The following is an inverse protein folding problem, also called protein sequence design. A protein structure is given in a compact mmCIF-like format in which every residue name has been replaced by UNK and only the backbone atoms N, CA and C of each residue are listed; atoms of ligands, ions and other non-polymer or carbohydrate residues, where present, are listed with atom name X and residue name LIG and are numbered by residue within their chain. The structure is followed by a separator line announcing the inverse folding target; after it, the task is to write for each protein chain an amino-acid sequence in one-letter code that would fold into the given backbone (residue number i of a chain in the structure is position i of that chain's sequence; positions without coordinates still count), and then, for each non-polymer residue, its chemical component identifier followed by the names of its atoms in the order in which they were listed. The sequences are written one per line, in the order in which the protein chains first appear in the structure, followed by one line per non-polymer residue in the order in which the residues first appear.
data_IF_376641823350
#
_entry.id   IF_376641823350
#
_cell.length_a   1.000
_cell.length_b   1.000
_cell.length_c   1.000
_cell.angle_alpha   90.00
_cell.angle_beta   90.00
_cell.angle_gamma   90.00
#
_symmetry.space_group_name_H-M   'P 1'
#
loop_
_entity.id
_entity.type
_entity.pdbx_description
1 polymer ?
#
# COMPACT_ATOMS: atom_id res chain seq x y z
N UNK A 1 -5.37 -6.12 17.41
CA UNK A 1 -4.06 -5.63 17.38
C UNK A 1 -3.38 -4.70 18.14
N UNK A 2 -3.55 -3.66 18.04
CA UNK A 2 -3.11 -2.11 18.75
C UNK A 2 -3.49 -2.46 20.31
N UNK A 3 -4.62 -2.67 20.53
CA UNK A 3 -4.97 -2.79 21.52
C UNK A 3 -4.07 -3.77 22.62
N UNK A 4 -3.42 -4.97 22.08
CA UNK A 4 -2.71 -5.26 22.83
C UNK A 4 -0.90 -5.02 23.03
N UNK A 5 -0.95 -3.63 23.18
CA UNK A 5 0.38 -2.65 23.24
C UNK A 5 0.17 -1.80 24.77
N UNK A 6 0.72 -2.53 25.52
CA UNK A 6 0.62 -1.47 26.44
C UNK A 6 1.14 0.51 26.64
N UNK A 7 1.38 0.92 25.79
CA UNK A 7 2.08 1.93 25.31
C UNK A 7 0.54 2.90 24.49
N UNK A 8 -0.24 2.10 24.14
CA UNK A 8 -1.32 2.58 23.11
C UNK A 8 -2.36 2.61 24.45
N UNK A 9 -3.07 4.09 24.49
CA UNK A 9 -3.84 4.39 25.95
C UNK A 9 -5.11 4.57 25.03
N UNK A 10 -5.19 5.29 23.64
CA UNK A 10 -6.54 4.97 23.15
C UNK A 10 -6.56 4.60 21.94
N UNK A 11 -7.70 4.09 21.19
CA UNK A 11 -7.81 3.88 19.18
C UNK A 11 -9.07 4.31 19.22
N UNK A 12 -9.30 5.68 18.43
CA UNK A 12 -10.67 5.93 17.42
C UNK A 12 -10.32 5.28 16.23
N UNK A 13 -11.61 4.96 16.16
CA UNK A 13 -11.85 4.08 14.84
C UNK A 13 -12.98 5.01 13.91
N UNK A 14 -12.33 5.85 12.87
CA UNK A 14 -13.08 6.93 11.83
C UNK A 14 -13.64 6.05 10.86
N UNK A 15 -14.62 6.51 10.44
CA UNK A 15 -15.85 6.14 8.85
C UNK A 15 -16.68 7.12 8.76
N UNK A 16 -16.71 7.78 7.54
CA UNK A 16 -17.76 8.56 6.72
C UNK A 16 -19.11 7.60 7.25
N UNK A 17 -19.24 6.41 7.59
CA UNK A 17 -20.17 5.56 8.34
C UNK A 17 -20.01 5.46 9.97
N UNK A 18 -20.77 6.57 10.49
CA UNK A 18 -20.71 6.36 11.49
C UNK A 18 -20.89 5.65 12.80
N UNK A 19 -22.40 4.91 12.11
CA UNK A 19 -22.69 3.69 12.88
C UNK A 19 -21.94 2.30 12.66
N UNK A 20 -21.37 2.34 11.88
CA UNK A 20 -20.29 1.34 11.32
C UNK A 20 -19.16 1.39 12.15
N UNK A 21 -18.50 3.08 12.07
CA UNK A 21 -17.65 3.30 13.24
C UNK A 21 -17.96 2.88 14.85
N UNK A 22 -19.09 3.38 15.34
CA UNK A 22 -19.28 2.97 16.90
C UNK A 22 -19.67 1.65 16.82
N UNK A 23 -20.17 0.62 15.77
CA UNK A 23 -20.61 -0.74 16.39
C UNK A 23 -19.19 -1.24 16.23
N UNK A 24 -18.81 -1.10 15.39
CA UNK A 24 -16.81 -1.49 15.20
C UNK A 24 -16.36 -1.39 16.81
N UNK A 25 -16.36 0.01 17.31
CA UNK A 25 -15.85 0.07 18.29
C UNK A 25 -16.39 -0.21 19.67
N UNK A 26 -18.10 -0.62 19.87
CA UNK A 26 -18.61 -1.05 20.98
C UNK A 26 -18.33 -2.74 20.68
N UNK A 27 -17.72 -3.29 19.77
CA UNK A 27 -17.45 -4.84 19.96
C UNK A 27 -15.73 -5.20 20.34
N UNK A 28 -15.75 -3.40 20.55
CA UNK A 28 -13.94 -4.09 20.99
C UNK A 28 -14.01 -3.82 22.69
N UNK A 29 -12.42 -3.48 23.06
CA UNK A 29 -12.83 -3.30 24.37
C UNK A 29 -12.92 -1.40 24.40
N UNK A 30 -13.00 -1.55 25.95
CA UNK A 30 -13.10 0.24 26.51
C UNK A 30 -11.93 1.37 25.93
N UNK A 31 -10.85 1.01 25.87
CA UNK A 31 -9.84 1.71 24.82
C UNK A 31 -10.20 2.14 23.80
N UNK A 32 -11.30 1.73 22.77
CA UNK A 32 -11.58 1.66 21.44
C UNK A 32 -12.88 2.67 21.14
N UNK A 33 -13.02 4.02 21.13
CA UNK A 33 -13.79 4.76 20.03
C UNK A 33 -14.02 4.99 19.40
N UNK A 34 -15.33 4.95 18.84
CA UNK A 34 -15.95 4.85 17.12
C UNK A 34 -16.33 6.39 16.89
N UNK A 35 -16.23 7.33 15.64
CA UNK A 35 -16.61 8.74 15.26
C UNK A 35 -16.88 8.49 13.78
N UNK A 36 -17.83 9.26 13.17
CA UNK A 36 -18.11 9.77 11.98
C UNK A 36 -16.98 10.99 11.52
N UNK A 37 -16.49 10.36 10.34
CA UNK A 37 -15.53 11.28 10.01
C UNK A 37 -15.32 11.72 8.02
N UNK A 38 -15.72 12.71 7.88
CA UNK A 38 -15.25 12.64 5.83
C UNK A 38 -14.28 13.26 6.46
N UNK A 39 -13.23 12.16 5.53
CA UNK A 39 -11.34 13.08 5.04
C UNK A 39 -11.78 13.86 4.41
N UNK A 40 -12.65 14.16 3.45
CA UNK A 40 -13.12 15.43 2.73
C UNK A 40 -13.48 16.98 3.33
N UNK A 41 -13.62 16.83 4.26
CA UNK A 41 -13.62 17.72 5.32
C UNK A 41 -12.06 18.03 5.70
N UNK A 42 -11.43 18.81 5.40
CA UNK A 42 -9.68 18.56 5.74
C UNK A 42 -9.96 19.43 7.21
N UNK A 43 -10.97 20.13 7.72
CA UNK A 43 -10.87 21.16 9.15
C UNK A 43 -11.09 20.02 9.81
N UNK A 44 -12.72 19.23 9.72
CA UNK A 44 -12.81 18.07 10.69
C UNK A 44 -11.82 16.89 10.78
N UNK A 45 -11.20 16.97 9.64
CA UNK A 45 -9.73 15.65 9.57
C UNK A 45 -8.82 16.13 10.93
N UNK A 46 -8.42 17.65 10.33
CA UNK A 46 -7.14 18.11 11.14
C UNK A 46 -7.58 18.16 12.40
N UNK A 47 -8.86 18.68 12.30
CA UNK A 47 -8.84 18.68 13.87
C UNK A 47 -9.26 17.15 14.72
N UNK A 48 -9.28 16.08 15.14
CA UNK A 48 -9.12 15.25 14.93
C UNK A 48 -7.65 14.39 14.81
N UNK A 49 -7.01 14.74 14.14
CA UNK A 49 -5.54 14.63 13.90
C UNK A 49 -4.78 15.20 15.02
N UNK A 50 -5.29 16.20 15.67
CA UNK A 50 -4.65 17.09 16.39
C UNK A 50 -4.58 16.04 18.20
N UNK A 51 -5.88 15.20 18.25
CA UNK A 51 -5.86 14.53 19.71
C UNK A 51 -5.06 13.38 19.60
N UNK A 52 -4.76 13.11 18.29
CA UNK A 52 -3.98 11.69 18.14
C UNK A 52 -2.16 11.61 18.09
N UNK A 53 -1.49 10.76 18.47
CA UNK A 53 -0.30 10.73 17.89
C UNK A 53 0.17 10.13 16.68
N UNK A 54 -0.56 9.33 16.27
CA UNK A 54 -0.10 8.65 14.94
C UNK A 54 -1.95 8.19 14.35
N UNK A 55 -1.81 8.60 13.15
CA UNK A 55 -2.91 7.90 12.53
C UNK A 55 -2.73 6.72 10.95
N UNK A 56 -3.55 6.00 10.92
CA UNK A 56 -3.59 4.89 10.16
C UNK A 56 -3.92 5.13 9.35
N UNK A 57 -3.67 4.99 8.11
CA UNK A 57 -4.64 5.05 7.40
C UNK A 57 -4.86 4.35 5.99
N UNK A 58 -6.65 3.83 6.18
CA UNK A 58 -6.90 2.88 5.46
C UNK A 58 -8.15 3.21 4.26
N UNK A 59 -8.26 4.39 4.58
CA UNK A 59 -9.21 5.00 3.29
C UNK A 59 -8.67 4.66 1.79
N UNK A 60 -9.35 4.23 1.47
CA UNK A 60 -9.13 4.10 -0.91
C UNK A 60 -10.11 4.60 -1.25
N UNK A 61 -9.78 4.85 -2.62
CA UNK A 61 -8.82 4.92 -3.06
C UNK A 61 -7.57 5.58 -2.59
N UNK A 62 -6.60 5.18 -2.97
CA UNK A 62 -5.32 6.05 -1.80
C UNK A 62 -4.71 7.15 -3.27
N UNK A 63 -4.92 7.02 -4.28
CA UNK A 63 -5.05 7.90 -5.23
C UNK A 63 -5.22 9.29 -5.10
N UNK A 64 -6.60 9.01 -4.76
CA UNK A 64 -7.52 9.96 -4.26
C UNK A 64 -7.45 10.92 -3.19
N UNK A 65 -7.19 10.30 -1.71
CA UNK A 65 -7.04 10.19 -0.69
C UNK A 65 -5.81 10.31 0.73
N UNK A 66 -4.71 9.20 0.10
CA UNK A 66 -3.29 9.19 0.62
C UNK A 66 -2.90 10.59 0.79
N UNK A 67 -2.70 11.09 -0.63
CA UNK A 67 -1.63 12.81 -0.48
C UNK A 67 -2.16 13.66 0.59
N UNK A 68 -3.67 13.85 0.29
CA UNK A 68 -4.56 15.47 1.35
C UNK A 68 -4.51 14.53 2.93
N UNK A 69 -4.21 13.24 3.43
CA UNK A 69 -4.42 13.21 4.53
C UNK A 69 -3.56 12.57 5.16
N UNK A 70 -2.12 12.41 4.28
CA UNK A 70 -0.67 12.75 4.83
C UNK A 70 -0.28 14.09 4.99
N UNK A 71 -0.63 15.15 4.01
CA UNK A 71 -0.06 16.45 4.20
C UNK A 71 -1.02 17.09 5.42
N UNK A 72 -2.33 16.40 5.66
CA UNK A 72 -2.82 16.94 6.89
C UNK A 72 -2.00 16.61 8.43
N UNK A 73 -1.34 14.98 8.41
CA UNK A 73 -1.44 14.83 9.24
C UNK A 73 0.56 15.60 9.39
N UNK A 74 0.71 16.08 8.56
CA UNK A 74 1.93 16.57 8.66
C UNK A 74 2.28 17.72 9.25
N UNK A 75 0.83 18.78 8.82
CA UNK A 75 0.42 19.79 9.29
C UNK A 75 0.14 19.91 11.21
N UNK A 76 -0.55 18.87 11.68
CA UNK A 76 -0.92 18.56 12.31
C UNK A 76 0.42 17.78 13.48
N UNK A 77 1.33 17.56 12.89
CA UNK A 77 2.58 16.89 13.36
C UNK A 77 2.01 15.45 14.06
N UNK A 78 1.61 14.90 13.52
CA UNK A 78 0.58 13.80 13.43
C UNK A 78 1.28 12.46 12.79
N UNK A 79 2.06 11.48 13.78
CA UNK A 79 2.83 10.23 12.96
C UNK A 79 1.97 9.64 12.14
N UNK A 80 2.03 9.05 10.74
CA UNK A 80 1.59 8.89 9.63
C UNK A 80 1.51 7.03 9.64
N UNK A 81 0.94 5.94 9.30
CA UNK A 81 0.77 4.84 8.22
C UNK A 81 -0.24 4.82 7.35
N UNK A 82 0.26 4.06 6.75
CA UNK A 82 -0.98 3.48 5.73
C UNK A 82 -0.53 1.88 5.02
N UNK A 83 -1.49 1.96 4.00
CA UNK A 83 -1.49 0.73 3.51
C UNK A 83 -1.41 0.57 2.20
N UNK A 84 -1.16 1.87 1.50
CA UNK A 84 -1.29 2.44 0.29
C UNK A 84 -0.04 1.31 -0.63
N UNK A 85 -1.02 0.52 -1.39
CA UNK A 85 -0.56 0.34 -2.76
C UNK A 85 -0.64 0.70 -4.09
N UNK A 86 -1.02 1.57 -4.38
CA UNK A 86 -0.71 2.24 -5.83
C UNK A 86 0.46 3.29 -5.75
N UNK A 87 0.98 3.33 -6.85
CA UNK A 87 1.93 3.58 -7.35
C UNK A 87 2.63 5.42 -7.50
N UNK A 88 1.24 6.09 -8.18
CA UNK A 88 1.31 6.87 -8.32
C UNK A 88 1.11 8.13 -7.07
N UNK A 89 0.21 7.72 -6.13
CA UNK A 89 0.15 8.32 -4.55
C UNK A 89 1.17 8.33 -3.68
N UNK A 90 2.16 6.74 -4.41
CA UNK A 90 3.49 7.11 -3.51
C UNK A 90 4.33 7.94 -3.79
N UNK A 91 4.33 8.17 -5.27
CA UNK A 91 5.52 9.02 -5.71
C UNK A 91 5.11 10.38 -4.93
N UNK A 92 3.89 11.22 -4.93
CA UNK A 92 3.17 12.14 -4.25
C UNK A 92 3.35 12.39 -3.03
N UNK A 93 3.22 11.33 -1.98
CA UNK A 93 3.88 11.39 -0.81
C UNK A 93 5.15 11.18 -0.06
N UNK A 94 6.00 10.55 -1.40
CA UNK A 94 7.52 10.51 -1.28
C UNK A 94 8.50 12.02 -1.23
N UNK A 95 7.45 13.00 -2.04
CA UNK A 95 7.79 14.18 -2.53
C UNK A 95 7.49 14.86 -1.20
N UNK A 96 6.48 14.49 0.06
CA UNK A 96 6.24 15.52 1.29
C UNK A 96 7.65 15.14 2.34
N UNK A 97 8.59 14.48 2.07
CA UNK A 97 9.43 13.94 3.10
C UNK A 97 10.24 15.13 3.51
N UNK A 98 10.71 16.04 3.04
CA UNK A 98 11.16 16.93 3.18
C UNK A 98 10.22 17.59 4.60
N UNK A 99 9.08 18.19 4.19
CA UNK A 99 8.05 18.30 4.80
C UNK A 99 7.77 17.76 6.31
N UNK A 100 7.35 16.55 5.57
CA UNK A 100 7.57 15.58 7.11
C UNK A 100 8.86 15.90 7.65
N UNK A 101 9.83 15.68 7.63
CA UNK A 101 11.01 15.69 8.70
C UNK A 101 11.39 17.50 9.17
N UNK A 102 10.64 18.57 8.57
CA UNK A 102 10.66 19.99 8.99
C UNK A 102 9.62 19.65 10.15
N UNK A 103 8.63 19.23 10.26
CA UNK A 103 7.55 19.12 11.38
C UNK A 103 8.03 17.79 12.27
N UNK A 104 9.30 17.10 11.88
CA UNK A 104 9.64 15.91 12.70
C UNK A 104 8.16 14.65 13.32
N UNK A 105 8.01 14.40 12.04
CA UNK A 105 6.87 13.54 11.89
C UNK A 105 7.59 12.34 11.18
N UNK A 106 7.46 11.13 11.47
CA UNK A 106 7.59 10.14 10.18
C UNK A 106 5.93 9.18 9.83
N UNK A 107 6.20 9.58 8.48
CA UNK A 107 5.08 8.47 8.02
C UNK A 107 6.03 7.18 7.42
N UNK A 108 5.25 6.33 7.23
CA UNK A 108 5.46 4.61 7.03
C UNK A 108 4.31 4.51 5.89
N UNK A 109 4.60 4.56 4.58
CA UNK A 109 3.73 4.33 3.52
C UNK A 109 3.78 2.85 3.11
N UNK A 110 2.94 2.02 2.68
CA UNK A 110 2.83 0.32 2.09
C UNK A 110 3.03 -0.34 2.70
N UNK A 111 2.41 -0.18 4.15
CA UNK A 111 2.48 -0.96 5.51
C UNK A 111 1.75 -2.51 5.77
N UNK A 112 1.65 -2.88 3.98
CA UNK A 112 0.78 -4.17 3.83
C UNK A 112 1.27 -5.43 3.70
N UNK A 113 0.93 -6.05 2.86
CA UNK A 113 1.69 -7.49 2.53
C UNK A 113 2.45 -6.78 0.80
N UNK A 114 1.78 -7.00 0.16
CA UNK A 114 2.83 -5.87 -1.03
C UNK A 114 2.16 -4.70 -1.30
N UNK A 115 2.76 -3.76 -0.91
CA UNK A 115 3.69 -3.43 -0.32
C UNK A 115 3.97 -3.61 0.96
N UNK A 116 4.81 -3.75 2.00
CA UNK A 116 5.05 -3.61 3.30
C UNK A 116 6.10 -5.22 3.45
N UNK A 117 5.45 -6.16 3.77
CA UNK A 117 5.90 -7.17 4.23
C UNK A 117 6.73 -7.94 2.76
N UNK A 118 6.79 -7.76 1.44
CA UNK A 118 7.65 -8.07 0.32
C UNK A 118 9.01 -7.11 0.33
N UNK A 119 8.79 -5.96 0.90
CA UNK A 119 9.39 -4.56 0.78
C UNK A 119 10.56 -5.36 2.22
N UNK A 120 9.98 -5.80 3.64
CA UNK A 120 10.96 -6.41 4.28
C UNK A 120 11.64 -7.45 3.80
N UNK A 121 10.61 -8.08 3.13
CA UNK A 121 11.77 -9.78 3.04
C UNK A 121 12.97 -9.35 1.62
N UNK A 122 12.21 -8.34 0.92
CA UNK A 122 13.60 -7.60 -0.54
C UNK A 122 14.48 -7.12 0.50
N UNK A 123 14.20 -6.30 1.34
CA UNK A 123 15.72 -5.50 2.38
C UNK A 123 16.45 -6.62 2.89
N UNK A 124 15.66 -7.90 3.33
CA UNK A 124 16.38 -8.55 3.97
C UNK A 124 17.46 -9.45 2.86
N UNK A 125 16.82 -9.80 2.15
CA UNK A 125 17.53 -10.64 1.31
C UNK A 125 18.75 -9.65 0.24
N UNK A 126 19.00 -8.24 0.19
CA UNK A 126 19.44 -7.27 -0.10
C UNK A 126 20.97 -7.55 0.70
N UNK A 127 20.75 -7.55 2.12
CA UNK A 127 21.54 -7.71 3.08
C UNK A 127 22.61 -8.61 3.18
N UNK A 128 22.18 -9.81 2.63
CA UNK A 128 22.59 -11.83 2.46
C UNK A 128 23.33 -11.43 1.08
N UNK A 129 23.97 -10.49 0.11
CA UNK A 129 24.71 -10.12 -0.94
C UNK A 129 25.16 -8.38 -1.07
N UNK A 130 26.52 -8.99 -1.82
CA UNK A 130 27.22 -8.21 -1.96
C UNK A 130 26.66 -6.80 -2.25
N UNK A 131 26.34 -6.92 -4.07
CA UNK A 131 25.92 -6.04 -4.44
C UNK A 131 24.19 -6.54 -5.22
N UNK A 132 23.59 -6.10 -5.43
CA UNK A 132 22.11 -6.06 -5.73
C UNK A 132 21.61 -5.14 -6.82
N UNK A 133 21.47 -5.10 -8.08
CA UNK A 133 21.29 -4.68 -9.06
C UNK A 133 19.48 -4.72 -9.76
N UNK A 134 19.47 -5.66 -9.29
CA UNK A 134 18.04 -6.20 -10.00
C UNK A 134 17.26 -7.24 -8.44
N UNK A 135 15.96 -6.80 -8.66
CA UNK A 135 15.37 -6.67 -7.63
C UNK A 135 13.60 -6.92 -7.81
N UNK A 136 13.27 -7.86 -7.94
CA UNK A 136 11.82 -8.93 -8.13
C UNK A 136 11.00 -9.19 -6.83
N UNK A 137 10.07 -8.20 -6.77
CA UNK A 137 9.07 -8.32 -5.86
C UNK A 137 7.98 -9.45 -6.45
N UNK A 138 7.31 -10.33 -5.47
CA UNK A 138 5.59 -10.81 -6.29
C UNK A 138 4.98 -11.22 -5.10
N UNK A 139 4.22 -11.98 -5.68
CA UNK A 139 3.00 -12.32 -5.06
C UNK A 139 2.22 -13.51 -5.87
N UNK A 140 1.43 -14.07 -5.46
CA UNK A 140 0.28 -15.09 -6.30
C UNK A 140 -0.73 -15.33 -5.87
N UNK A 141 -1.52 -14.80 -6.41
CA UNK A 141 -3.40 -15.04 -6.09
C UNK A 141 -4.17 -16.80 -6.10
N UNK A 142 -3.06 -17.73 -6.14
CA UNK A 142 -3.93 -19.24 -6.30
C UNK A 142 -3.48 -19.37 -4.87
N UNK A 143 -2.68 -19.34 -3.86
CA UNK A 143 -2.98 -19.77 -2.27
C UNK A 143 -4.20 -18.95 -1.84
N UNK A 144 -4.90 -18.34 -2.72
CA UNK A 144 -6.22 -17.54 -1.11
C UNK A 144 -7.10 -18.45 -1.10
N UNK A 145 -7.57 -18.70 0.20
CA UNK A 145 -8.54 -19.06 0.44
C UNK A 145 -9.64 -17.72 0.60
N UNK A 146 -11.11 -17.68 -0.22
CA UNK A 146 -11.53 -16.67 -0.47
C UNK A 146 -12.03 -16.41 1.19
N UNK A 147 -11.90 -15.31 1.67
CA UNK A 147 -13.08 -15.09 2.94
C UNK A 147 -14.21 -15.28 2.73
N UNK A 148 -15.33 -15.89 3.61
CA UNK A 148 -16.55 -15.81 4.07
C UNK A 148 -17.06 -14.48 3.47
N UNK A 149 -17.86 -14.77 2.19
CA UNK A 149 -18.25 -13.73 1.79
C UNK A 149 -18.91 -12.17 2.61
N UNK A 150 -18.21 -11.52 2.89
CA UNK A 150 -18.64 -10.32 3.41
C UNK A 150 -20.23 -9.88 2.51
N UNK A 151 -21.09 -9.87 3.02
CA UNK A 151 -22.26 -9.48 2.48
C UNK A 151 -22.45 -8.03 1.70
N UNK A 152 -21.52 -7.37 1.62
CA UNK A 152 -21.23 -5.94 0.73
C UNK A 152 -21.69 -6.27 -0.43
N UNK A 153 -22.49 -6.40 -1.40
CA UNK A 153 -22.43 -5.92 -2.63
C UNK A 153 -22.27 -4.94 -3.45
N UNK A 154 -20.80 -4.77 -4.27
CA UNK A 154 -20.68 -3.34 -4.36
C UNK A 154 -19.02 -3.47 -5.15
N UNK A 155 -19.05 -3.00 -5.90
CA UNK A 155 -17.52 -2.22 -6.29
C UNK A 155 -16.74 -1.65 -5.00
N UNK A 156 -16.03 -2.59 -4.44
CA UNK A 156 -14.59 -1.44 -3.53
C UNK A 156 -13.04 -1.27 -4.00
N UNK A 157 -12.82 -0.52 -2.73
CA UNK A 157 -11.59 0.14 -3.15
C UNK A 157 -10.67 -1.01 -3.89
N UNK A 158 -10.62 -2.37 -3.08
CA UNK A 158 -9.70 -2.99 -3.61
C UNK A 158 -9.72 -3.48 -4.91
N UNK A 159 -11.27 -3.95 -5.62
CA UNK A 159 -11.53 -4.01 -7.31
C UNK A 159 -11.42 -2.81 -7.81
N UNK A 160 -11.54 -1.42 -7.42
CA UNK A 160 -10.44 -0.28 -8.27
C UNK A 160 -9.51 -0.23 -8.55
N UNK A 161 -8.21 -0.77 -7.04
CA UNK A 161 -7.34 -0.71 -7.08
C UNK A 161 -6.78 -1.95 -8.26
N UNK A 162 -7.54 -2.96 -8.37
CA UNK A 162 -7.27 -4.23 -8.96
C UNK A 162 -7.36 -4.21 -10.72
N UNK A 163 -8.15 -3.20 -11.31
CA UNK A 163 -8.89 -2.28 -12.38
C UNK A 163 -7.45 -1.80 -13.01
N UNK A 164 -6.98 -0.77 -12.22
CA UNK A 164 -6.22 0.32 -12.53
C UNK A 164 -4.81 -0.55 -12.50
N UNK A 165 -4.06 -1.53 -11.75
CA UNK A 165 -3.20 -2.16 -12.44
C UNK A 165 -2.85 -3.10 -12.93
N UNK A 166 -4.05 -3.39 -13.75
CA UNK A 166 -4.09 -3.87 -14.70
C UNK A 166 -4.53 -3.51 -16.21
N UNK A 167 -4.77 -2.29 -15.88
CA UNK A 167 -4.93 -1.18 -17.11
C UNK A 167 -4.01 -0.05 -17.16
N UNK A 168 -3.89 0.61 -18.62
CA UNK A 168 -2.87 1.90 -18.99
C UNK A 168 -1.59 1.26 -18.44
N UNK A 169 -0.75 1.66 -18.34
CA UNK A 169 0.43 1.42 -18.15
C UNK A 169 1.06 1.66 -16.38
N UNK A 170 1.80 0.71 -16.16
CA UNK A 170 2.55 0.97 -15.12
C UNK A 170 4.02 1.41 -15.14
N UNK A 171 4.31 1.83 -13.80
CA UNK A 171 5.94 2.21 -13.46
C UNK A 171 6.73 0.98 -13.34
N UNK A 172 8.02 0.88 -14.01
CA UNK A 172 9.23 -0.16 -13.20
C UNK A 172 10.21 0.83 -13.30
N UNK A 173 11.01 0.13 -13.01
CA UNK A 173 12.64 0.78 -12.86
C UNK A 173 13.37 -0.54 -14.03
N UNK A 174 13.88 0.04 -14.84
CA UNK A 174 14.41 -0.69 -16.14
C UNK A 174 16.30 -0.06 -16.39
N UNK A 175 17.29 -0.51 -16.38
CA UNK A 175 18.57 -0.30 -16.95
C UNK A 175 18.40 1.18 -15.59
N UNK A 176 18.02 1.62 -14.77
CA UNK A 176 18.40 2.46 -13.93
C UNK A 176 17.51 4.25 -14.40
N UNK A 177 16.58 3.38 -14.96
CA UNK A 177 15.58 4.81 -15.40
C UNK A 177 13.73 4.19 -14.74
N UNK A 178 12.78 5.04 -14.57
CA UNK A 178 11.88 4.82 -14.54
C UNK A 178 10.91 4.54 -16.00
N UNK A 179 10.62 3.82 -15.99
CA UNK A 179 9.89 3.27 -17.65
C UNK A 179 8.48 3.23 -17.10
N UNK A 180 7.52 3.58 -18.18
CA UNK A 180 6.12 2.99 -18.58
C UNK A 180 5.88 2.20 -19.23
N UNK A 181 5.10 0.92 -18.62
CA UNK A 181 5.05 -0.47 -19.38
C UNK A 181 3.56 -0.89 -19.26
N UNK A 182 3.23 -1.57 -20.39
CA UNK A 182 1.53 -2.31 -20.35
C UNK A 182 2.05 -3.32 -19.08
N UNK A 183 0.81 -3.39 -17.98
CA UNK A 183 0.54 -4.13 -17.32
C UNK A 183 0.06 -5.54 -17.94
N UNK A 184 0.37 -6.82 -17.12
CA UNK A 184 -0.03 -8.28 -17.43
C UNK A 184 1.12 -8.32 -18.50
N UNK A 185 2.02 -8.09 -18.92
CA UNK A 185 3.11 -8.56 -19.80
C UNK A 185 4.01 -9.44 -19.09
N UNK A 186 3.70 -11.15 -19.67
CA UNK A 186 4.61 -12.00 -18.99
C UNK A 186 5.95 -12.32 -19.28
N UNK A 187 6.92 -11.95 -18.37
CA UNK A 187 8.40 -12.14 -17.81
C UNK A 187 8.86 -13.70 -17.69
N UNK A 188 9.75 -13.82 -17.54
CA UNK A 188 10.45 -15.26 -17.63
C UNK A 188 11.63 -15.19 -16.36
N UNK A 189 11.23 -14.98 -15.07
CA UNK A 189 12.29 -15.41 -14.13
C UNK A 189 12.74 -17.09 -13.67
N UNK A 190 14.24 -16.68 -13.60
CA UNK A 190 14.43 -17.46 -13.46
C UNK A 190 14.94 -18.03 -11.18
N UNK A 191 13.58 -19.24 -10.92
CA UNK A 191 13.64 -19.25 -9.54
C UNK A 191 14.14 -20.26 -9.30
N UNK A 192 15.40 -20.87 -8.13
CA UNK A 192 15.82 -22.08 -7.86
C UNK A 192 14.96 -22.63 -6.86
N UNK A 193 14.47 -23.54 -7.93
CA UNK A 193 13.38 -24.80 -7.22
C UNK A 193 12.27 -25.04 -7.80
N UNK A 194 11.84 -23.85 -9.19
CA UNK A 194 10.68 -23.88 -9.61
C UNK A 194 11.36 -24.14 -10.78
N UNK A 195 10.81 -24.76 -11.51
CA UNK A 195 10.58 -24.80 -13.25
C UNK A 195 9.84 -23.92 -13.80
N UNK A 196 10.42 -22.98 -14.71
CA UNK A 196 10.32 -21.94 -15.61
C UNK A 196 8.82 -21.52 -15.08
N UNK A 197 9.47 -20.06 -14.30
CA UNK A 197 8.35 -19.09 -13.92
C UNK A 197 8.09 -18.20 -14.14
N UNK A 198 6.88 -17.93 -14.78
CA UNK A 198 6.04 -16.72 -15.64
C UNK A 198 5.95 -16.08 -15.10
N UNK A 199 5.89 -15.36 -14.17
CA UNK A 199 4.89 -14.38 -13.81
C UNK A 199 4.24 -12.82 -14.45
N UNK A 200 3.74 -12.08 -14.59
CA UNK A 200 3.28 -10.98 -14.60
C UNK A 200 3.51 -9.76 -14.20
N UNK A 201 4.29 -8.67 -14.96
CA UNK A 201 4.61 -7.07 -14.87
C UNK A 201 3.13 -6.80 -13.85
N UNK A 202 3.05 -6.20 -12.94
CA UNK A 202 2.21 -5.78 -11.81
C UNK A 202 2.53 -4.10 -11.66
N UNK A 203 1.73 -3.27 -11.55
CA UNK A 203 1.71 -1.86 -11.19
C UNK A 203 2.10 -1.36 -9.56
N UNK A 204 2.94 -2.14 -8.59
CA UNK A 204 2.81 -1.61 -7.41
C UNK A 204 3.94 -0.83 -6.80
N UNK A 205 4.03 -0.93 -5.57
CA UNK A 205 4.86 0.73 -5.26
C UNK A 205 6.56 0.24 -4.73
N UNK A 206 6.77 -0.88 -4.54
CA UNK A 206 7.91 -1.53 -4.91
C UNK A 206 9.28 -1.51 -5.94
N UNK A 207 8.45 -1.47 -6.98
CA UNK A 207 9.00 -1.07 -8.38
C UNK A 207 9.64 0.66 -8.04
N UNK A 208 8.89 1.44 -7.16
CA UNK A 208 9.82 2.96 -6.55
C UNK A 208 10.37 2.95 -5.52
N UNK A 209 9.76 2.30 -4.16
CA UNK A 209 10.45 2.39 -3.18
C UNK A 209 11.86 1.78 -2.95
N UNK A 210 11.95 0.83 -3.56
CA UNK A 210 13.43 -0.25 -3.86
C UNK A 210 14.50 1.03 -4.12
N UNK A 211 14.37 1.28 -5.87
CA UNK A 211 15.14 1.88 -6.29
C UNK A 211 15.85 3.74 -5.42
N UNK A 212 14.61 3.67 -5.04
CA UNK A 212 14.67 5.25 -3.70
C UNK A 212 15.44 5.13 -3.07
N UNK A 213 15.42 3.80 -2.24
CA UNK A 213 16.35 3.79 -1.32
C UNK A 213 17.88 2.87 -1.13
N UNK A 214 17.84 2.23 -2.52
CA UNK A 214 18.98 1.48 -2.49
C UNK A 214 19.50 2.06 -4.17
N UNK A 215 20.59 3.00 -4.37
CA UNK A 215 21.34 3.22 -5.37
C UNK A 215 22.03 2.61 -6.45
N UNK A 216 21.94 1.12 -5.82
CA UNK A 216 22.64 0.05 -6.38
C UNK A 216 21.88 -1.11 -7.49
N UNK A 217 20.35 -0.65 -6.79
CA UNK A 217 19.13 -1.05 -7.69
C UNK A 217 18.89 -0.95 -8.75
N UNK A 218 19.32 -1.04 -10.13
CA UNK A 218 19.12 -0.77 -11.59
C UNK A 218 17.62 -1.37 -12.47
N UNK A 219 17.39 -2.36 -12.12
CA UNK A 219 16.03 -2.66 -12.18
C UNK A 219 15.21 -3.40 -11.07
N UNK A 220 13.57 -2.63 -10.64
CA UNK A 220 12.89 -3.04 -9.86
C UNK A 220 11.30 -3.15 -10.32
N UNK A 221 10.82 -4.42 -10.33
CA UNK A 221 9.53 -4.87 -10.85
C UNK A 221 8.88 -5.59 -10.22
N UNK A 222 7.73 -5.11 -9.70
CA UNK A 222 6.83 -6.01 -8.93
C UNK A 222 6.21 -7.08 -9.76
N UNK A 223 5.86 -8.05 -9.46
CA UNK A 223 5.26 -9.06 -10.52
C UNK A 223 3.98 -10.00 -9.60
N UNK A 224 2.94 -10.18 -10.95
CA UNK A 224 1.83 -10.96 -9.89
C UNK A 224 1.84 -12.53 -10.38
N UNK A 225 1.78 -13.30 -10.46
CA UNK A 225 1.25 -14.95 -10.40
C UNK A 225 -0.23 -15.20 -10.51
N UNK A 226 -1.00 -15.81 -11.04
CA UNK A 226 -2.02 -16.82 -11.11
C UNK A 226 -2.83 -17.19 -12.17
N UNK A 227 -3.29 -18.23 -11.86
CA UNK A 227 -4.14 -19.13 -12.95
C UNK A 227 -5.65 -18.25 -13.81
N UNK A 228 -5.69 -17.16 -12.66
CA UNK A 228 -6.63 -16.49 -13.65
C UNK A 228 -6.42 -15.26 -14.41
N UNK A 229 -4.99 -15.01 -14.83
CA UNK A 229 -4.65 -13.83 -15.38
C UNK A 229 -4.42 -14.17 -17.08
N UNK A 230 -4.85 -15.54 -17.22
CA UNK A 230 -4.88 -15.83 -18.58
C UNK A 230 -6.17 -15.48 -19.60
N UNK A 231 -7.35 -15.81 -18.59
CA UNK A 231 -8.60 -15.48 -18.64
C UNK A 231 -8.74 -13.51 -18.90
N UNK A 232 -8.25 -13.29 -17.76
CA UNK A 232 -8.50 -12.07 -18.06
C UNK A 232 -7.93 -11.32 -19.29
N UNK A 233 -6.81 -11.37 -19.43
CA UNK A 233 -6.02 -10.96 -20.83
C UNK A 233 -6.94 -11.05 -21.95
N UNK A 234 -7.71 -11.85 -22.53
CA UNK A 234 -8.39 -12.33 -23.35
C UNK A 234 -9.83 -11.19 -23.23
N UNK A 235 -10.05 -11.58 -21.95
CA UNK A 235 -11.83 -10.21 -21.49
C UNK A 235 -11.29 -8.64 -21.60
N UNK A 236 -9.75 -8.25 -21.96
CA UNK A 236 -9.48 -7.11 -21.81
C UNK A 236 -8.47 -6.73 -23.18
N UNK A 237 -8.66 -7.43 -24.31
CA UNK A 237 -8.66 -7.26 -25.48
C UNK A 237 -9.55 -7.13 -26.25
#
# INVERSE_FOLDING_TARGET
TCMNFDNISEVIVADINADAAIAFANSMNEKVSGIGLDVTDNDALKAQMEKVDVVINTVGPFYKYGPPILEAAIEKSCHYLDINDDWEPTLEMLALHEKAENNSITAILGMGASPGLTNMLGAAAIQELDEVETLYTGWTMDGAAPEEESSQSGVNAAMIHAVQQMTGKVRIQDNGEAKMVKPLKEIEVDLPGFNKFKPRIFGHPEAITFPHHFDSIKNSINLAHGSGFGLLRWIMK
#
